data_IF_391433906633
#
_entry.id   IF_391433906633
#
_cell.length_a   1.000
_cell.length_b   1.000
_cell.length_c   1.000
_cell.angle_alpha   90.00
_cell.angle_beta   90.00
_cell.angle_gamma   90.00
#
_symmetry.space_group_name_H-M   'P 1'
#
loop_
_entity.id
_entity.type
_entity.pdbx_description
1 polymer ?
#
# COMPACT_ATOMS: atom_id res chain seq x y z
N UNK A 1 1.18 15.18 11.54
CA UNK A 1 1.77 15.53 10.87
C UNK A 1 2.57 16.68 10.83
N UNK A 2 4.10 16.86 11.29
CA UNK A 2 4.29 18.39 11.76
C UNK A 2 4.89 19.04 10.19
N UNK A 3 4.93 20.05 10.50
CA UNK A 3 5.44 20.86 9.81
C UNK A 3 6.67 21.44 10.03
N UNK A 4 7.85 21.28 8.92
CA UNK A 4 9.22 21.12 8.76
C UNK A 4 9.22 23.45 9.08
N UNK A 5 10.24 23.69 9.77
CA UNK A 5 10.47 25.19 9.97
C UNK A 5 10.58 25.84 8.07
N UNK A 6 11.11 24.85 7.82
CA UNK A 6 11.15 25.52 6.13
C UNK A 6 9.72 25.63 5.39
N UNK A 7 7.90 25.20 6.20
CA UNK A 7 7.09 25.30 5.44
C UNK A 7 6.17 26.32 5.86
N UNK A 8 6.71 27.08 6.21
CA UNK A 8 5.56 28.30 7.18
C UNK A 8 4.14 28.40 6.22
N UNK A 9 3.96 28.23 4.95
CA UNK A 9 2.54 28.48 4.46
C UNK A 9 1.64 27.12 4.82
N UNK A 10 2.31 26.03 5.17
CA UNK A 10 2.06 24.93 5.62
C UNK A 10 1.36 24.71 7.31
N UNK A 11 2.55 25.27 7.57
CA UNK A 11 2.29 25.73 9.56
C UNK A 11 1.26 26.06 9.53
N UNK A 12 1.51 27.94 8.83
CA UNK A 12 -0.33 28.79 9.10
C UNK A 12 -1.42 28.13 8.76
N UNK A 13 -1.30 27.54 7.82
CA UNK A 13 -2.88 26.38 7.79
C UNK A 13 -3.30 25.87 8.50
N UNK A 14 -2.05 24.60 9.17
CA UNK A 14 -2.36 23.52 10.31
C UNK A 14 -2.82 24.32 11.39
N UNK A 15 -1.96 25.36 11.93
CA UNK A 15 -2.65 26.44 12.89
C UNK A 15 -3.92 27.02 12.46
N UNK A 16 -4.56 27.52 11.69
CA UNK A 16 -5.59 28.07 11.18
C UNK A 16 -6.75 27.07 11.74
N UNK A 17 -6.30 26.02 10.77
CA UNK A 17 -7.38 24.40 11.23
C UNK A 17 -7.59 23.84 12.57
N UNK A 18 -6.56 24.06 13.53
CA UNK A 18 -6.27 23.80 14.76
C UNK A 18 -7.22 24.36 15.62
N UNK A 19 -7.33 25.74 15.09
CA UNK A 19 -7.84 27.12 16.14
C UNK A 19 -9.32 26.88 15.80
N UNK A 20 -9.90 26.32 14.61
CA UNK A 20 -11.39 26.26 14.97
C UNK A 20 -12.12 27.06 13.62
N UNK A 21 -10.86 28.24 12.99
CA UNK A 21 -11.36 29.03 12.17
C UNK A 21 -11.71 28.71 11.08
N UNK A 22 -11.49 27.37 10.52
CA UNK A 22 -12.19 26.48 9.54
C UNK A 22 -13.81 25.95 10.11
N UNK A 23 -14.49 26.33 9.37
CA UNK A 23 -16.04 25.81 9.76
C UNK A 23 -16.34 24.20 9.33
N UNK A 24 -17.29 23.82 9.37
CA UNK A 24 -17.55 22.37 9.18
C UNK A 24 -16.97 21.82 7.76
N UNK A 25 -16.24 22.66 6.92
CA UNK A 25 -15.45 22.16 6.24
C UNK A 25 -14.38 22.65 6.28
N UNK A 26 -13.05 21.84 6.06
CA UNK A 26 -11.44 22.28 6.17
C UNK A 26 -11.31 22.58 4.08
N UNK A 27 -10.43 23.50 4.02
CA UNK A 27 -10.30 23.97 2.09
C UNK A 27 -9.26 23.35 2.19
N UNK A 28 -8.33 22.71 1.63
CA UNK A 28 -6.88 22.40 1.60
C UNK A 28 -6.39 22.74 0.67
N UNK A 29 -5.18 23.88 0.85
CA UNK A 29 -4.53 24.76 0.30
C UNK A 29 -4.38 23.83 -1.45
N UNK A 30 -4.23 24.81 -2.50
CA UNK A 30 -3.20 24.72 -3.69
C UNK A 30 -1.87 23.61 -3.51
N UNK A 31 -1.03 23.57 -2.71
CA UNK A 31 0.23 22.67 -2.40
C UNK A 31 -0.15 21.56 -1.80
N UNK A 32 -1.54 21.16 -1.58
CA UNK A 32 -1.75 19.52 -1.07
C UNK A 32 -2.14 19.30 -2.38
N UNK A 33 -2.19 19.60 -3.42
CA UNK A 33 -2.70 19.06 -4.77
C UNK A 33 -1.31 18.98 -5.72
N UNK A 34 -0.91 17.37 -5.74
CA UNK A 34 0.62 17.82 -7.02
C UNK A 34 -0.15 17.92 -7.78
N UNK A 35 1.08 18.33 -8.78
CA UNK A 35 1.02 18.35 -10.32
C UNK A 35 1.00 17.11 -11.35
N UNK A 36 1.64 16.12 -10.82
CA UNK A 36 1.52 14.74 -10.83
C UNK A 36 0.46 13.90 -9.90
N UNK A 37 -0.99 13.87 -10.77
CA UNK A 37 -1.44 12.42 -10.06
C UNK A 37 -1.55 11.55 -9.61
N UNK A 38 -0.43 10.83 -10.73
CA UNK A 38 -0.21 9.31 -10.77
C UNK A 38 0.76 9.13 -9.53
N UNK A 39 0.36 9.05 -8.64
CA UNK A 39 1.20 9.11 -7.00
C UNK A 39 2.53 8.02 -7.47
N UNK A 40 2.69 6.92 -8.02
CA UNK A 40 4.10 6.18 -8.38
C UNK A 40 4.86 6.99 -9.26
N UNK A 41 4.29 8.03 -10.32
CA UNK A 41 5.29 8.66 -11.40
C UNK A 41 6.16 9.57 -9.91
N UNK A 42 4.75 9.86 -9.78
CA UNK A 42 5.47 11.57 -8.85
C UNK A 42 6.62 10.95 -7.83
N UNK A 43 6.53 9.73 -7.03
CA UNK A 43 7.46 9.42 -6.26
C UNK A 43 8.43 8.46 -6.81
N UNK A 44 8.53 7.89 -8.13
CA UNK A 44 9.81 7.45 -8.43
C UNK A 44 10.00 7.49 -9.86
N UNK A 45 9.54 8.78 -9.85
CA UNK A 45 10.38 9.40 -11.58
C UNK A 45 11.38 9.59 -11.68
N UNK A 46 12.36 9.76 -10.81
CA UNK A 46 13.57 10.01 -10.92
C UNK A 46 14.23 7.99 -10.67
N UNK A 47 13.94 7.56 -10.18
CA UNK A 47 14.22 6.22 -10.26
C UNK A 47 14.04 5.09 -11.14
N UNK A 48 15.17 4.19 -11.99
CA UNK A 48 15.18 3.47 -12.83
C UNK A 48 15.96 2.36 -11.70
N UNK A 49 14.13 1.66 -11.97
CA UNK A 49 14.36 0.00 -11.21
C UNK A 49 14.82 -1.10 -11.77
N UNK A 50 16.02 -0.88 -12.92
CA UNK A 50 17.09 -1.60 -13.44
C UNK A 50 18.39 -1.34 -12.67
N UNK A 51 18.57 -0.17 -12.28
CA UNK A 51 20.04 -0.04 -11.40
C UNK A 51 19.74 0.44 -9.64
N UNK A 52 18.26 0.36 -9.25
CA UNK A 52 17.44 0.99 -7.74
C UNK A 52 19.06 0.30 -7.09
N UNK A 53 18.73 1.19 -6.28
CA UNK A 53 19.56 0.43 -4.81
C UNK A 53 18.76 0.16 -3.23
N UNK A 54 18.76 -0.57 -2.56
CA UNK A 54 17.56 -0.01 -1.21
C UNK A 54 18.66 1.39 -0.41
N UNK A 55 18.88 2.18 -1.24
CA UNK A 55 19.25 3.32 -0.20
C UNK A 55 18.63 4.43 -0.68
N UNK A 56 18.54 4.29 -2.67
CA UNK A 56 17.79 4.85 -2.93
C UNK A 56 15.86 4.96 -2.65
N UNK A 57 15.87 3.67 -1.97
CA UNK A 57 13.93 3.75 -1.99
C UNK A 57 13.63 3.76 -0.59
N UNK A 58 14.99 4.20 0.44
CA UNK A 58 14.75 4.76 1.96
C UNK A 58 14.41 6.23 2.07
N UNK A 59 13.58 5.69 2.82
CA UNK A 59 12.38 7.49 3.26
C UNK A 59 11.58 7.72 2.19
N UNK A 60 11.05 6.64 0.99
CA UNK A 60 9.76 6.66 0.05
C UNK A 60 8.80 5.67 0.11
N UNK A 61 7.82 6.45 0.54
CA UNK A 61 6.87 5.38 1.23
C UNK A 61 5.50 6.31 0.52
N UNK A 62 4.50 5.39 0.26
CA UNK A 62 3.01 5.81 -0.70
C UNK A 62 2.44 5.41 0.32
N UNK A 63 1.05 6.16 1.06
CA UNK A 63 0.31 5.97 2.13
C UNK A 63 -1.04 5.88 1.65
N UNK A 64 -2.12 5.16 2.14
CA UNK A 64 -3.52 5.13 1.35
C UNK A 64 -4.21 4.96 2.77
N UNK A 65 -5.90 5.13 2.37
CA UNK A 65 -6.57 4.96 3.09
C UNK A 65 -7.14 3.81 3.85
N UNK A 66 -6.95 2.46 2.46
CA UNK A 66 -7.29 1.29 2.41
C UNK A 66 -6.26 0.15 1.98
N UNK A 67 -6.19 -0.59 2.38
CA UNK A 67 -6.05 -1.42 1.58
C UNK A 67 -6.26 -2.43 0.01
N UNK A 68 -7.02 -1.82 -0.50
CA UNK A 68 -7.12 -2.23 -1.87
C UNK A 68 -6.64 -1.04 -2.69
N UNK A 69 -6.76 -0.45 -2.44
CA UNK A 69 -5.82 0.94 -2.91
C UNK A 69 -4.25 0.75 -3.22
N UNK A 70 -3.69 0.24 -1.50
CA UNK A 70 -2.58 0.19 -0.95
C UNK A 70 -2.00 -1.21 -2.29
N UNK A 71 -2.87 -2.19 -2.73
CA UNK A 71 -2.56 -3.28 -3.36
C UNK A 71 -2.70 -2.95 -4.69
N UNK A 72 -3.13 -2.08 -5.13
CA UNK A 72 -3.48 -1.30 -6.55
C UNK A 72 -1.91 -0.83 -6.99
N UNK A 73 -1.78 0.27 -5.67
CA UNK A 73 -0.62 0.73 -6.19
C UNK A 73 0.71 -0.01 -5.73
N UNK A 74 0.92 -1.04 -5.18
CA UNK A 74 2.15 -2.15 -4.94
C UNK A 74 2.18 -2.67 -6.29
N UNK A 75 1.43 -3.02 -7.01
CA UNK A 75 1.21 -4.05 -8.09
C UNK A 75 1.47 -3.14 -9.43
N UNK A 76 1.03 -1.78 -9.45
CA UNK A 76 1.44 -0.66 -10.28
C UNK A 76 2.98 -0.56 -10.19
N UNK A 77 3.67 -0.05 -9.39
CA UNK A 77 4.74 -0.20 -8.93
C UNK A 77 6.12 -1.73 -9.19
N UNK A 78 5.10 -2.68 -9.09
CA UNK A 78 5.75 -4.02 -9.44
C UNK A 78 5.79 -3.97 -10.73
N UNK A 79 5.06 -3.48 -11.84
CA UNK A 79 4.68 -3.58 -13.10
C UNK A 79 5.80 -2.80 -13.61
N UNK A 80 6.29 -1.61 -13.63
CA UNK A 80 7.71 -0.68 -13.45
C UNK A 80 8.99 -1.62 -13.12
N UNK A 81 8.68 -2.54 -12.26
CA UNK A 81 9.77 -2.85 -11.96
C UNK A 81 10.52 -4.27 -12.99
N UNK A 82 11.82 -3.95 -13.36
CA UNK A 82 12.15 -4.97 -14.41
C UNK A 82 12.60 -6.41 -13.62
N UNK A 83 12.66 -7.46 -14.62
CA UNK A 83 12.39 -8.93 -14.68
C UNK A 83 11.12 -9.77 -14.40
N UNK A 84 11.05 -10.58 -14.86
CA UNK A 84 10.24 -11.64 -14.56
C UNK A 84 9.27 -12.23 -13.24
N UNK A 85 7.61 -11.25 -13.36
CA UNK A 85 7.13 -11.92 -12.36
C UNK A 85 6.81 -13.63 -12.32
N UNK A 86 6.64 -13.53 -10.65
CA UNK A 86 6.57 -15.16 -10.40
C UNK A 86 5.26 -14.99 -9.37
N UNK A 87 4.00 -15.83 -9.62
CA UNK A 87 3.14 -15.49 -9.12
C UNK A 87 3.03 -16.84 -7.77
N UNK A 88 2.53 -16.53 -6.70
CA UNK A 88 2.57 -17.35 -5.54
C UNK A 88 0.98 -17.37 -5.66
N UNK A 89 0.61 -18.51 -6.16
CA UNK A 89 -1.24 -18.83 -5.38
C UNK A 89 -1.34 -19.38 -3.95
N UNK A 90 -2.19 -19.18 -3.18
CA UNK A 90 -2.36 -19.90 -1.99
C UNK A 90 -3.30 -20.78 -2.02
N UNK A 91 -3.83 -22.10 -1.22
CA UNK A 91 -4.51 -22.99 -1.41
C UNK A 91 -4.70 -22.97 0.13
N UNK A 92 -6.41 -22.48 -0.14
CA UNK A 92 -6.93 -22.17 0.99
C UNK A 92 -8.54 -23.19 0.77
N UNK A 93 -8.75 -24.11 1.81
CA UNK A 93 -9.89 -24.85 2.37
C UNK A 93 -10.51 -24.99 3.21
N UNK A 94 -11.67 -24.96 3.80
CA UNK A 94 -12.85 -24.81 4.55
C UNK A 94 -12.24 -25.85 5.63
N UNK A 95 -12.13 -25.68 6.99
CA UNK A 95 -12.43 -26.26 8.07
C UNK A 95 -13.95 -26.70 8.55
N UNK A 96 -14.60 -27.17 8.26
CA UNK A 96 -16.38 -27.43 8.22
C UNK A 96 -16.72 -28.87 8.33
N UNK A 97 -17.24 -29.31 8.86
CA UNK A 97 -17.49 -31.01 9.44
C UNK A 97 -19.24 -30.80 8.52
N UNK A 98 -20.21 -29.95 8.01
CA UNK A 98 -21.00 -29.40 7.43
C UNK A 98 -21.20 -29.69 5.69
N UNK A 99 -22.01 -30.34 5.12
CA UNK A 99 -21.79 -30.55 3.97
C UNK A 99 -21.97 -29.50 3.03
N UNK A 100 -23.24 -28.35 3.49
CA UNK A 100 -23.62 -27.69 3.27
C UNK A 100 -22.81 -26.44 3.14
N UNK A 101 -21.36 -26.50 4.15
CA UNK A 101 -20.17 -25.61 3.63
C UNK A 101 -19.67 -25.70 2.80
N UNK A 102 -19.29 -26.77 2.47
CA UNK A 102 -18.51 -26.75 1.25
C UNK A 102 -19.12 -26.19 0.21
N UNK A 103 -20.77 -26.39 0.41
CA UNK A 103 -21.44 -25.61 -1.37
C UNK A 103 -21.31 -24.31 -0.81
N UNK A 104 -21.51 -24.22 0.40
CA UNK A 104 -21.37 -22.60 0.45
C UNK A 104 -19.96 -21.45 -0.24
N UNK A 105 -19.28 -22.34 0.51
CA UNK A 105 -17.81 -21.75 0.32
C UNK A 105 -16.99 -22.25 -0.82
N UNK A 106 -17.16 -21.94 -2.05
CA UNK A 106 -16.45 -22.31 -3.23
C UNK A 106 -15.17 -21.84 -3.25
N UNK A 107 -13.79 -22.74 -3.78
CA UNK A 107 -13.14 -22.22 -4.27
C UNK A 107 -12.72 -20.66 -4.51
N UNK A 108 -14.00 -20.25 -5.51
CA UNK A 108 -13.62 -18.71 -6.22
C UNK A 108 -14.14 -17.73 -4.94
N UNK A 109 -14.70 -18.14 -4.21
CA UNK A 109 -15.08 -17.35 -2.62
C UNK A 109 -13.70 -16.91 -2.19
N UNK A 110 -13.30 -18.32 -1.65
CA UNK A 110 -11.86 -18.28 -0.90
C UNK A 110 -11.17 -17.54 -1.19
N UNK A 111 -10.87 -17.34 -2.50
CA UNK A 111 -9.76 -16.77 -3.55
C UNK A 111 -10.16 -15.50 -3.32
N UNK A 112 -11.37 -14.67 -3.24
CA UNK A 112 -11.62 -13.72 -2.90
C UNK A 112 -11.46 -12.93 -1.89
N UNK A 113 -11.07 -13.18 -0.50
CA UNK A 113 -10.96 -13.42 0.38
C UNK A 113 -9.33 -12.42 0.81
N UNK A 114 -9.46 -11.42 1.15
CA UNK A 114 -8.36 -10.45 1.54
C UNK A 114 -8.35 -10.49 2.98
N UNK A 115 -8.30 -11.23 4.29
CA UNK A 115 -8.29 -10.93 5.94
C UNK A 115 -7.23 -10.50 6.07
N UNK A 116 -7.06 -9.21 6.80
CA UNK A 116 -6.18 -8.64 7.60
C UNK A 116 -5.14 -9.68 8.27
N UNK A 117 -3.55 -9.18 7.73
CA UNK A 117 -2.56 -10.39 8.12
C UNK A 117 -2.51 -11.55 7.49
N UNK A 118 -2.81 -11.68 6.20
CA UNK A 118 -2.87 -12.55 5.45
C UNK A 118 -2.22 -12.05 3.90
N UNK A 119 -1.45 -12.90 3.14
CA UNK A 119 -1.04 -12.33 1.59
C UNK A 119 -2.26 -12.95 0.90
N UNK A 120 -2.54 -11.74 -0.18
CA UNK A 120 -3.95 -12.45 -1.32
C UNK A 120 -3.83 -13.43 -1.78
N UNK A 121 -4.58 -14.12 -2.56
CA UNK A 121 -4.50 -15.65 -2.60
C UNK A 121 -3.31 -15.48 -3.99
N UNK A 122 -3.25 -14.36 -4.64
CA UNK A 122 -2.37 -14.31 -5.93
C UNK A 122 -0.93 -13.45 -5.44
N UNK A 123 -0.24 -13.90 -4.80
CA UNK A 123 1.02 -12.90 -4.37
C UNK A 123 2.14 -12.48 -5.70
N UNK A 124 2.16 -11.46 -6.02
CA UNK A 124 3.06 -11.15 -7.36
C UNK A 124 4.17 -10.66 -7.09
N UNK A 125 5.49 -10.84 -7.43
CA UNK A 125 6.57 -10.82 -7.31
C UNK A 125 7.36 -10.91 -7.95
N UNK A 126 8.72 -9.68 -8.34
CA UNK A 126 9.88 -9.75 -8.79
C UNK A 126 11.20 -9.75 -8.11
N UNK A 127 12.23 -9.82 -8.90
CA UNK A 127 13.69 -9.65 -7.71
C UNK A 127 13.81 -8.44 -7.73
N UNK A 128 14.21 -8.25 -6.34
CA UNK A 128 14.13 -6.47 -6.01
C UNK A 128 12.80 -5.73 -5.79
N UNK A 129 11.70 -6.89 -5.73
CA UNK A 129 10.78 -6.10 -4.65
C UNK A 129 10.82 -5.92 -3.17
N UNK A 130 10.47 -4.68 -2.77
CA UNK A 130 10.65 -4.59 -1.12
C UNK A 130 9.68 -5.44 -0.44
N UNK A 131 9.30 -6.37 0.54
CA UNK A 131 8.30 -7.32 0.96
C UNK A 131 8.45 -6.67 2.27
N UNK A 132 6.75 -7.36 3.05
CA UNK A 132 6.78 -7.23 4.45
C UNK A 132 6.97 -7.99 4.31
N UNK A 133 7.43 -9.20 5.93
CA UNK A 133 6.87 -10.26 6.77
C UNK A 133 5.65 -9.70 7.47
N UNK A 134 4.47 -10.50 7.42
CA UNK A 134 3.39 -10.23 7.74
C UNK A 134 3.37 -10.96 9.25
N UNK A 135 4.23 -11.98 9.66
CA UNK A 135 4.19 -13.37 10.69
C UNK A 135 5.52 -13.12 11.23
N UNK A 136 5.79 -13.53 12.29
CA UNK A 136 6.96 -14.04 12.57
C UNK A 136 7.72 -15.60 12.73
N UNK A 137 8.49 -15.53 12.00
CA UNK A 137 9.58 -16.66 11.68
C UNK A 137 10.01 -17.58 12.93
N UNK A 138 10.22 -16.96 13.63
CA UNK A 138 11.03 -17.38 15.08
C UNK A 138 10.21 -17.11 16.59
N UNK A 139 9.04 -17.84 16.74
CA UNK A 139 8.49 -17.03 17.82
C UNK A 139 9.18 -17.22 18.85
N UNK A 140 9.50 -16.60 19.73
CA UNK A 140 10.06 -17.26 21.25
C UNK A 140 9.34 -18.43 21.90
N UNK A 141 9.43 -19.19 22.36
CA UNK A 141 8.57 -20.37 23.37
C UNK A 141 7.78 -19.01 24.58
#
# INVERSE_FOLDING_TARGET
MRAFDSEKEFASWLLHVGEGESREKIQLPPFCYPEIQDPVQQLFSDIDFKTVTPELLKGRAILTITNDLSMQINNRVLECMPGNEVIYESIDNIVSNDPQDHLAYTEEFLNSLAPTGIPPHKLKLKPGTIIMLLRNLAPSK
#
